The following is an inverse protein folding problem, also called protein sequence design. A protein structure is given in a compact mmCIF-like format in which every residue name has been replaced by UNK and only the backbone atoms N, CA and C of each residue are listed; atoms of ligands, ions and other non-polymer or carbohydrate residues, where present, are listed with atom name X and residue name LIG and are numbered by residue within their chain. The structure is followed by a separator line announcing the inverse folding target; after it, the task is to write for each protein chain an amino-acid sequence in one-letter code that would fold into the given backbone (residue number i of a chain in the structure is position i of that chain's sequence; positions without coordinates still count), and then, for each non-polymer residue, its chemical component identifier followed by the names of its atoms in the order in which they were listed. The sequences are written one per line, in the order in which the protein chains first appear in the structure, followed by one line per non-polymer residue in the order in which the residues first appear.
data_IF_873431973351
#
_entry.id   IF_873431973351
#
_cell.length_a   1.000
_cell.length_b   1.000
_cell.length_c   1.000
_cell.angle_alpha   90.00
_cell.angle_beta   90.00
_cell.angle_gamma   90.00
#
_symmetry.space_group_name_H-M   'P 1'
#
loop_
_entity.id
_entity.type
_entity.pdbx_description
1 polymer ?
#
# COMPACT_ATOMS: atom_id res chain seq x y z
N UNK A 1 47.13 -21.23 -1.52
CA UNK A 1 46.42 -20.33 -1.66
C UNK A 1 45.13 -20.40 -1.03
N UNK A 2 44.92 -19.49 -0.39
CA UNK A 2 43.86 -19.98 0.62
C UNK A 2 42.89 -19.40 0.00
N UNK A 3 41.35 -19.53 -0.11
CA UNK A 3 39.95 -19.41 -0.31
C UNK A 3 39.34 -18.63 0.50
N UNK A 4 39.23 -17.46 0.17
CA UNK A 4 38.10 -16.69 1.04
C UNK A 4 37.10 -16.70 0.56
N UNK A 5 36.42 -17.68 1.66
CA UNK A 5 35.17 -17.62 1.79
C UNK A 5 34.25 -16.43 1.78
N UNK A 6 33.39 -15.84 1.34
CA UNK A 6 32.80 -14.52 1.84
C UNK A 6 31.54 -15.17 2.17
N UNK A 7 31.53 -14.48 3.12
CA UNK A 7 30.32 -14.94 4.02
C UNK A 7 28.83 -14.05 3.28
N UNK A 8 28.20 -14.32 2.57
CA UNK A 8 27.37 -13.16 2.47
C UNK A 8 26.58 -12.59 3.71
N UNK A 9 26.65 -11.42 3.90
CA UNK A 9 25.88 -10.28 4.77
C UNK A 9 24.97 -10.70 4.76
N UNK A 10 24.29 -11.30 5.94
CA UNK A 10 22.86 -11.32 6.53
C UNK A 10 22.62 -10.35 6.71
N UNK A 11 21.72 -9.83 5.94
CA UNK A 11 21.42 -8.38 6.50
C UNK A 11 19.87 -9.11 7.62
N UNK A 12 20.36 -8.23 8.85
CA UNK A 12 19.42 -9.00 10.07
C UNK A 12 17.82 -8.47 9.34
N UNK A 13 17.22 -10.05 8.61
CA UNK A 13 15.73 -9.48 8.74
C UNK A 13 15.05 -9.55 9.94
N UNK A 14 14.68 -8.06 10.17
CA UNK A 14 13.68 -7.38 11.45
C UNK A 14 12.55 -8.34 11.04
N UNK A 15 12.32 -9.21 12.28
CA UNK A 15 10.83 -9.54 12.03
C UNK A 15 10.00 -8.44 12.44
N UNK A 16 9.42 -8.45 11.59
CA UNK A 16 8.39 -7.56 11.30
C UNK A 16 7.23 -7.82 12.20
N UNK A 17 7.07 -7.44 13.24
CA UNK A 17 5.39 -8.06 14.07
C UNK A 17 4.55 -7.93 13.27
N UNK A 18 3.46 -8.52 13.16
CA UNK A 18 1.84 -8.49 12.11
C UNK A 18 1.29 -7.15 12.42
N UNK A 19 0.84 -6.38 11.57
CA UNK A 19 0.54 -5.01 11.94
C UNK A 19 -0.50 -4.36 10.77
N UNK A 20 -1.20 -2.80 10.94
CA UNK A 20 -1.67 -2.34 10.20
C UNK A 20 -0.87 -1.44 8.96
N UNK A 21 -1.57 -1.69 7.88
CA UNK A 21 -1.36 -0.97 7.06
C UNK A 21 -2.39 -0.04 6.36
N UNK A 22 -2.41 1.35 6.71
CA UNK A 22 -4.14 1.94 6.25
C UNK A 22 -4.12 2.96 4.82
N UNK A 23 -4.88 2.08 3.57
CA UNK A 23 -4.47 2.59 2.53
C UNK A 23 -5.10 3.55 2.38
N UNK A 24 -6.09 4.21 3.08
CA UNK A 24 -6.57 5.24 2.91
C UNK A 24 -7.62 5.58 4.13
N UNK A 25 -8.21 7.20 4.13
CA UNK A 25 -9.04 7.36 4.93
C UNK A 25 -9.85 8.52 4.43
N UNK A 26 -11.05 8.76 4.42
CA UNK A 26 -11.65 10.26 4.00
C UNK A 26 -10.56 11.45 5.10
N UNK A 27 -11.11 12.24 4.21
CA UNK A 27 -10.03 13.60 4.74
C UNK A 27 -10.29 14.22 6.25
N UNK A 28 -9.15 14.35 7.30
CA UNK A 28 -9.17 14.35 8.47
C UNK A 28 -10.24 15.71 8.59
N UNK A 29 -10.75 16.50 8.27
CA UNK A 29 -11.34 17.34 8.61
C UNK A 29 -13.19 16.81 8.58
N UNK A 30 -13.56 15.37 7.76
CA UNK A 30 -14.52 14.65 7.93
C UNK A 30 -14.00 13.45 9.01
N UNK A 31 -13.26 12.61 9.25
CA UNK A 31 -13.22 11.58 10.09
C UNK A 31 -12.03 11.69 11.04
N UNK A 32 -12.04 13.17 11.87
CA UNK A 32 -10.94 13.10 12.59
C UNK A 32 -10.43 12.10 14.07
N UNK A 33 -12.22 11.27 14.21
CA UNK A 33 -12.14 10.55 15.22
C UNK A 33 -11.25 8.84 15.19
N UNK A 34 -11.38 9.13 13.22
CA UNK A 34 -10.85 7.23 12.94
C UNK A 34 -9.67 7.86 12.58
N UNK A 35 -8.71 9.09 12.07
CA UNK A 35 -7.49 9.44 12.36
C UNK A 35 -6.94 9.77 13.97
N UNK A 36 -7.79 10.15 14.72
CA UNK A 36 -7.05 10.06 15.81
C UNK A 36 -6.86 8.44 16.90
N UNK A 37 -8.16 7.38 16.31
CA UNK A 37 -8.08 6.03 16.92
C UNK A 37 -6.66 5.20 15.93
N UNK A 38 -6.18 5.73 14.99
CA UNK A 38 -4.71 5.16 14.68
C UNK A 38 -3.64 5.92 15.15
N UNK A 39 -3.76 6.52 16.28
CA UNK A 39 -2.35 7.24 17.23
C UNK A 39 -2.93 6.60 18.65
N UNK A 40 -3.24 5.76 18.56
CA UNK A 40 -3.79 5.58 20.34
C UNK A 40 -2.58 4.64 20.58
N UNK A 41 -2.72 4.52 21.85
CA UNK A 41 -1.32 3.81 22.18
C UNK A 41 -1.45 2.14 22.10
N UNK A 42 -0.44 1.73 21.57
CA UNK A 42 -0.58 -0.29 21.19
C UNK A 42 -1.24 -0.53 19.95
N UNK A 43 -2.06 0.53 19.18
CA UNK A 43 -2.53 0.38 18.02
C UNK A 43 -1.09 0.18 17.11
N UNK A 44 -1.15 -1.15 16.58
CA UNK A 44 0.12 -1.69 15.51
C UNK A 44 0.33 -1.08 14.16
N UNK A 45 0.42 0.08 14.08
CA UNK A 45 -0.18 0.72 13.19
C UNK A 45 1.68 0.57 12.36
N UNK A 46 2.02 -0.03 11.08
CA UNK A 46 2.91 0.17 10.54
C UNK A 46 2.90 1.87 9.36
N UNK A 47 2.21 2.01 8.99
CA UNK A 47 1.83 3.35 7.98
C UNK A 47 0.73 3.49 7.68
N UNK A 48 0.13 4.66 7.62
CA UNK A 48 -1.08 5.47 7.11
C UNK A 48 -0.53 6.12 5.61
N UNK A 49 -1.98 6.02 4.74
CA UNK A 49 -1.74 7.12 3.52
C UNK A 49 -2.40 8.12 3.32
N UNK A 50 -1.93 9.26 3.19
CA UNK A 50 -2.62 10.79 3.13
C UNK A 50 -2.51 10.53 1.83
N UNK A 51 -4.27 10.71 1.40
CA UNK A 51 -4.56 11.19 -0.07
C UNK A 51 -4.92 12.98 0.77
N UNK A 52 -5.24 13.46 -0.08
CA UNK A 52 -5.49 15.07 0.03
C UNK A 52 -6.82 15.10 -0.52
N UNK A 53 -6.28 14.69 -2.38
CA UNK A 53 -7.02 15.37 -3.02
C UNK A 53 -7.19 14.75 -4.19
N UNK A 54 -6.84 13.44 -4.25
CA UNK A 54 -5.82 12.32 -5.27
C UNK A 54 -4.55 12.94 -5.61
N UNK A 55 -3.93 12.94 -4.55
CA UNK A 55 -3.07 13.56 -4.27
C UNK A 55 -2.32 14.49 -3.48
N UNK A 56 -1.45 15.50 -3.31
CA UNK A 56 -1.34 16.01 -2.60
C UNK A 56 -2.12 17.77 -2.03
N UNK A 57 -2.98 17.46 -3.37
CA UNK A 57 -3.57 18.58 -3.65
C UNK A 57 -3.14 20.12 -4.25
N UNK A 58 -3.77 21.36 -4.28
CA UNK A 58 -3.25 22.08 -4.82
C UNK A 58 -2.83 23.21 -3.80
N UNK A 59 -2.99 23.04 -2.53
CA UNK A 59 -1.90 23.80 -1.69
C UNK A 59 -2.07 23.07 -0.44
N UNK A 60 -1.23 23.77 0.48
CA UNK A 60 -1.18 22.92 1.65
C UNK A 60 -2.67 22.58 2.72
N UNK A 61 -2.88 21.69 3.10
CA UNK A 61 -4.20 21.60 4.33
C UNK A 61 -3.61 21.45 5.37
N UNK A 62 -4.51 22.29 6.48
CA UNK A 62 -3.86 22.43 7.68
C UNK A 62 -4.36 21.09 8.63
N UNK A 63 -5.49 20.90 8.07
CA UNK A 63 -6.06 19.24 9.18
C UNK A 63 -5.24 18.03 8.49
N UNK A 64 -5.05 17.96 7.33
CA UNK A 64 -3.83 16.55 6.48
C UNK A 64 -2.67 17.24 7.19
N UNK A 65 -1.79 18.19 7.66
CA UNK A 65 -0.70 18.26 7.90
C UNK A 65 -0.51 17.67 9.36
N UNK A 66 -2.03 18.82 10.17
CA UNK A 66 -2.17 18.17 11.81
C UNK A 66 -2.04 16.89 11.82
N UNK A 67 -2.76 15.82 11.08
CA UNK A 67 -3.06 14.39 11.20
C UNK A 67 -1.85 13.74 10.83
N UNK A 68 -1.15 13.93 10.13
CA UNK A 68 0.32 13.46 9.55
C UNK A 68 0.98 13.96 10.83
N UNK A 69 1.52 15.14 11.07
CA UNK A 69 2.05 15.28 12.27
C UNK A 69 1.80 14.05 13.93
N UNK A 70 0.88 14.34 14.08
CA UNK A 70 0.07 13.08 15.14
C UNK A 70 0.27 11.69 15.05
N UNK A 71 0.07 11.29 13.59
CA UNK A 71 0.60 9.91 13.43
C UNK A 71 2.26 9.97 13.47
N UNK A 72 2.78 10.87 12.91
CA UNK A 72 4.26 10.57 13.29
C UNK A 72 4.64 10.90 14.75
N UNK A 73 4.22 11.44 15.58
CA UNK A 73 4.85 11.67 16.67
C UNK A 73 4.37 10.69 17.48
N UNK A 74 3.10 9.45 16.89
CA UNK A 74 3.27 8.11 18.07
C UNK A 74 3.62 7.05 16.56
N UNK A 75 4.57 7.34 16.20
CA UNK A 75 5.63 6.64 15.73
C UNK A 75 4.72 5.61 14.39
N UNK A 76 3.94 6.54 13.76
CA UNK A 76 3.17 5.55 12.70
C UNK A 76 3.96 6.64 11.39
N UNK A 77 4.51 5.38 10.06
CA UNK A 77 4.62 6.30 9.13
C UNK A 77 3.87 6.65 8.02
N UNK A 78 4.12 8.03 7.51
CA UNK A 78 2.88 8.69 7.04
C UNK A 78 3.33 8.60 5.31
N UNK A 79 2.78 8.02 4.69
CA UNK A 79 2.90 7.55 3.30
C UNK A 79 2.02 8.93 2.37
N UNK A 80 2.83 9.37 1.82
CA UNK A 80 2.12 10.14 0.47
C UNK A 80 1.43 9.29 -0.88
N UNK A 81 -0.08 9.41 -1.30
CA UNK A 81 -0.46 8.88 -2.24
C UNK A 81 -0.10 9.06 -3.51
N UNK A 82 0.42 8.27 -4.25
CA UNK A 82 1.19 8.84 -5.77
C UNK A 82 0.32 7.48 -6.69
N UNK A 83 -0.68 8.25 -8.01
CA UNK A 83 -1.04 7.48 -9.02
C UNK A 83 0.05 6.74 -9.56
N UNK A 84 0.78 5.65 -9.70
CA UNK A 84 1.24 5.03 -10.29
C UNK A 84 0.84 4.24 -11.78
N UNK A 85 -0.51 4.08 -12.33
CA UNK A 85 -1.22 3.30 -13.10
C UNK A 85 -0.47 3.96 -14.74
N UNK A 86 -0.08 5.44 -14.66
CA UNK A 86 0.83 5.53 -15.58
C UNK A 86 2.64 5.24 -15.92
N UNK A 87 3.09 4.92 -15.06
CA UNK A 87 4.45 3.79 -15.27
C UNK A 87 3.98 1.94 -16.24
N UNK A 88 2.36 2.35 -16.51
CA UNK A 88 2.44 1.04 -17.17
C UNK A 88 2.53 1.29 -18.47
N UNK A 89 3.54 1.50 -19.39
CA UNK A 89 4.06 1.60 -20.72
C UNK A 89 3.66 0.92 -21.85
N UNK A 90 2.53 -0.30 -21.25
CA UNK A 90 2.22 -0.85 -22.36
C UNK A 90 0.98 -0.46 -22.60
N UNK A 91 0.24 -0.15 -21.75
CA UNK A 91 -1.09 1.05 -21.95
C UNK A 91 -0.79 2.21 -22.87
N UNK A 92 0.42 2.67 -23.01
CA UNK A 92 0.42 3.69 -23.76
C UNK A 92 0.81 3.57 -25.35
N UNK A 93 1.51 2.78 -24.99
CA UNK A 93 1.48 2.10 -26.88
C UNK A 93 0.67 1.68 -27.47
N UNK A 94 -0.88 1.61 -26.79
CA UNK A 94 -1.90 1.40 -27.80
C UNK A 94 -2.23 -0.45 -28.39
N UNK A 95 -1.35 -1.66 -27.89
CA UNK A 95 -1.30 -2.36 -28.41
C UNK A 95 -3.23 -2.53 -27.46
N UNK A 96 -4.30 -2.54 -28.29
CA UNK A 96 -5.30 -3.36 -28.40
C UNK A 96 -4.93 -5.07 -28.32
N UNK A 97 -4.50 -5.52 -27.34
CA UNK A 97 -4.45 -7.23 -27.10
C UNK A 97 -6.04 -7.71 -27.11
N UNK A 98 -6.57 -7.92 -27.95
CA UNK A 98 -8.60 -8.18 -28.17
C UNK A 98 -8.29 -9.20 -27.21
N UNK A 99 -8.74 -9.24 -25.83
CA UNK A 99 -9.31 -9.42 -24.57
C UNK A 99 -10.67 -9.58 -24.27
N UNK A 100 -11.24 -10.16 -24.47
CA UNK A 100 -12.92 -10.17 -23.67
C UNK A 100 -13.26 -9.65 -22.37
N UNK A 101 -13.74 -8.34 -22.26
CA UNK A 101 -13.95 -7.78 -21.42
C UNK A 101 -14.55 -8.33 -19.71
N UNK A 102 -13.43 -8.75 -19.24
CA UNK A 102 -13.81 -9.34 -17.74
C UNK A 102 -15.00 -8.27 -17.25
N UNK A 103 -16.04 -9.04 -17.07
CA UNK A 103 -17.49 -8.82 -16.67
C UNK A 103 -17.16 -8.06 -14.68
N UNK A 104 -16.91 -7.43 -14.19
CA UNK A 104 -16.83 -6.95 -13.00
C UNK A 104 -15.43 -6.16 -12.54
N UNK A 105 -14.78 -5.48 -13.52
CA UNK A 105 -13.78 -3.75 -12.95
C UNK A 105 -14.52 -3.17 -13.39
N UNK A 106 -14.19 -1.84 -12.33
CA UNK A 106 -15.05 -0.68 -12.12
C UNK A 106 -14.64 0.20 -13.45
N UNK A 107 -15.33 0.76 -13.98
CA UNK A 107 -14.79 1.63 -15.07
C UNK A 107 -13.62 2.53 -14.78
N UNK A 108 -12.61 2.81 -15.45
CA UNK A 108 -11.78 3.73 -14.98
C UNK A 108 -12.74 4.98 -15.17
N UNK A 109 -12.55 5.76 -14.12
CA UNK A 109 -13.02 7.06 -13.82
C UNK A 109 -12.56 7.96 -15.28
N UNK A 110 -13.11 8.79 -16.22
CA UNK A 110 -12.25 9.41 -16.85
C UNK A 110 -11.88 10.74 -16.04
N UNK A 111 -10.01 10.28 -16.21
CA UNK A 111 -9.63 11.94 -16.09
C UNK A 111 -8.95 12.34 -16.95
N UNK A 112 -9.94 13.78 -17.02
CA UNK A 112 -9.68 15.12 -17.53
C UNK A 112 -8.59 15.18 -17.98
N UNK A 113 -7.79 14.84 -19.23
CA UNK A 113 -7.02 15.01 -19.73
C UNK A 113 -6.10 13.94 -20.34
N UNK A 114 -6.09 13.19 -21.84
CA UNK A 114 -5.69 12.13 -22.23
C UNK A 114 -3.94 12.76 -22.92
N UNK A 115 -3.04 12.38 -21.49
CA UNK A 115 -1.85 12.61 -21.68
C UNK A 115 -1.30 11.92 -20.35
N UNK A 116 -0.63 10.73 -21.06
CA UNK A 116 0.13 10.09 -19.57
C UNK A 116 1.03 10.68 -18.47
N UNK A 117 0.21 10.29 -17.36
CA UNK A 117 1.46 11.18 -16.00
C UNK A 117 3.19 10.83 -16.42
N UNK A 118 3.45 11.97 -16.88
CA UNK A 118 4.85 11.87 -17.13
C UNK A 118 5.70 11.71 -15.39
N UNK A 119 6.51 10.99 -15.85
CA UNK A 119 7.50 10.70 -14.27
C UNK A 119 7.68 12.52 -13.87
N UNK A 120 7.30 13.31 -14.42
CA UNK A 120 7.70 15.05 -13.69
C UNK A 120 6.76 15.14 -13.13
N UNK A 121 5.85 15.07 -13.34
CA UNK A 121 4.54 15.42 -12.83
C UNK A 121 4.11 14.53 -11.25
N UNK A 122 4.50 12.95 -11.63
CA UNK A 122 4.87 12.62 -10.20
C UNK A 122 5.61 12.77 -9.35
N UNK A 123 7.13 13.12 -9.67
CA UNK A 123 7.83 13.89 -8.87
C UNK A 123 7.28 15.14 -8.48
N UNK A 124 6.63 15.81 -9.37
CA UNK A 124 5.74 17.32 -8.57
C UNK A 124 5.19 17.17 -7.54
N UNK A 125 4.53 16.11 -7.24
CA UNK A 125 3.35 15.91 -6.45
C UNK A 125 4.03 14.94 -5.15
N UNK A 126 5.14 14.44 -5.88
CA UNK A 126 5.87 13.80 -4.30
C UNK A 126 6.74 15.07 -3.48
N UNK A 127 7.15 16.15 -4.42
CA UNK A 127 8.23 17.10 -3.74
C UNK A 127 7.05 17.90 -2.73
N UNK A 128 5.70 18.00 -3.07
CA UNK A 128 4.84 18.59 -2.67
C UNK A 128 4.43 18.36 -1.42
N UNK A 129 4.65 16.46 -1.26
CA UNK A 129 4.06 15.56 -0.28
C UNK A 129 5.32 15.70 0.82
N UNK A 130 6.47 16.06 0.68
CA UNK A 130 7.73 16.46 1.38
C UNK A 130 7.89 17.42 2.16
N UNK A 131 7.51 18.49 1.30
CA UNK A 131 7.82 20.00 1.55
C UNK A 131 6.29 20.25 2.98
N UNK A 132 5.03 19.89 2.19
CA UNK A 132 3.69 20.49 2.89
C UNK A 132 3.34 19.18 3.75
N UNK A 133 3.69 18.35 3.59
CA UNK A 133 2.94 16.95 4.53
C UNK A 133 4.27 16.63 5.71
N UNK A 134 5.74 16.75 5.55
CA UNK A 134 6.77 15.66 5.53
C UNK A 134 6.48 14.36 5.61
N UNK A 135 5.91 13.78 4.43
CA UNK A 135 5.81 12.53 4.82
C UNK A 135 7.13 11.60 4.76
N UNK A 136 6.87 10.24 5.49
CA UNK A 136 8.02 9.25 5.65
C UNK A 136 8.29 8.69 4.78
N UNK A 137 7.72 8.41 3.39
CA UNK A 137 7.38 7.50 2.30
C UNK A 137 6.12 8.06 1.39
N UNK A 138 5.96 6.74 0.37
CA UNK A 138 5.24 6.97 -0.59
C UNK A 138 4.67 5.50 -1.13
N UNK A 139 3.42 5.64 -1.15
CA UNK A 139 2.07 4.50 -1.86
C UNK A 139 1.93 4.72 -3.04
N UNK A 140 2.70 4.02 -3.95
CA UNK A 140 2.42 4.01 -5.07
C UNK A 140 1.20 3.12 -5.54
N UNK A 141 0.12 4.07 -5.76
CA UNK A 141 -0.72 3.08 -6.44
C UNK A 141 -1.18 2.44 -7.67
N UNK A 142 -1.44 1.65 -8.08
CA UNK A 142 -1.85 1.04 -9.59
C UNK A 142 -0.91 0.94 -10.23
N UNK A 143 0.08 0.65 -9.05
CA UNK A 143 1.86 -0.23 -9.49
C UNK A 143 1.31 -0.73 -11.12
N UNK A 144 2.20 -1.40 -11.89
CA UNK A 144 1.81 -2.16 -13.38
C UNK A 144 2.82 -3.58 -12.58
N UNK A 145 2.34 -4.48 -13.47
CA UNK A 145 2.64 -5.91 -12.64
C UNK A 145 3.67 -6.92 -13.22
N UNK A 146 3.49 -6.08 -14.66
CA UNK A 146 4.69 -6.98 -15.45
C UNK A 146 6.29 -6.73 -15.39
N UNK A 147 6.92 -7.45 -16.03
CA UNK A 147 8.09 -7.26 -16.38
C UNK A 147 8.50 -6.05 -17.31
N UNK A 148 7.74 -5.66 -18.08
CA UNK A 148 8.05 -4.88 -19.32
C UNK A 148 8.68 -3.55 -18.66
N UNK A 149 7.68 -3.21 -17.64
CA UNK A 149 7.16 -1.82 -16.73
C UNK A 149 8.07 -1.77 -15.60
N UNK A 150 9.04 -2.74 -14.91
CA UNK A 150 9.94 -2.88 -14.21
C UNK A 150 11.26 -1.93 -14.00
N UNK A 151 11.29 -1.20 -15.16
CA UNK A 151 12.88 -0.43 -15.24
C UNK A 151 11.67 0.88 -14.78
N UNK A 152 11.28 0.95 -15.44
CA UNK A 152 10.51 3.03 -15.20
C UNK A 152 9.76 2.77 -13.75
N UNK A 153 9.45 1.70 -13.50
CA UNK A 153 8.89 1.73 -11.57
C UNK A 153 10.35 1.54 -10.47
N UNK A 154 11.43 1.48 -11.32
CA UNK A 154 12.68 0.72 -10.69
C UNK A 154 13.74 2.53 -10.66
N UNK A 155 13.70 3.31 -11.58
CA UNK A 155 13.44 4.55 -12.01
C UNK A 155 12.62 5.42 -11.47
N UNK A 156 11.72 5.26 -10.93
CA UNK A 156 10.48 6.16 -10.29
C UNK A 156 11.05 5.89 -8.68
N UNK A 157 10.87 4.90 -8.08
CA UNK A 157 11.63 4.77 -7.08
C UNK A 157 12.48 5.04 -6.29
N UNK A 158 13.84 4.98 -7.18
CA UNK A 158 15.09 5.76 -7.11
C UNK A 158 15.06 6.96 -7.27
N UNK A 159 14.20 7.80 -8.03
CA UNK A 159 14.20 9.08 -8.04
C UNK A 159 13.33 9.94 -6.33
N UNK A 160 12.35 9.07 -6.30
CA UNK A 160 11.87 9.15 -4.57
C UNK A 160 12.47 8.76 -3.95
N UNK A 161 13.33 7.82 -3.52
CA UNK A 161 14.45 7.89 -2.77
C UNK A 161 15.39 8.81 -2.31
N UNK A 162 15.78 9.94 -4.12
CA UNK A 162 16.81 10.75 -3.90
C UNK A 162 15.82 11.97 -3.58
N UNK A 163 14.84 11.96 -3.87
CA UNK A 163 13.90 13.06 -3.09
C UNK A 163 14.09 13.20 -1.73
N UNK A 164 13.16 11.91 -1.11
CA UNK A 164 13.64 11.86 0.54
C UNK A 164 14.26 10.77 1.03
N UNK A 165 15.47 11.43 1.71
CA UNK A 165 16.43 10.09 1.89
C UNK A 165 15.46 8.93 3.12
N UNK A 166 15.75 7.76 3.01
CA UNK A 166 15.08 6.34 3.80
C UNK A 166 13.53 6.63 3.42
N UNK A 167 13.04 7.17 1.94
CA UNK A 167 11.65 6.99 1.85
C UNK A 167 11.38 5.60 2.03
N UNK A 168 10.08 5.14 2.92
CA UNK A 168 9.64 3.72 2.80
C UNK A 168 8.64 3.76 1.62
N UNK A 169 8.90 2.78 0.53
CA UNK A 169 7.86 2.46 -0.25
C UNK A 169 7.47 1.44 -0.48
N UNK A 170 5.60 1.75 -0.66
CA UNK A 170 4.77 0.49 -0.69
C UNK A 170 4.00 0.63 -2.36
N UNK A 171 4.39 -0.74 -2.81
CA UNK A 171 3.99 -0.98 -4.66
C UNK A 171 2.87 -1.47 -4.16
N UNK A 172 1.41 -0.66 -4.73
CA UNK A 172 0.08 -1.23 -4.93
C UNK A 172 -0.16 -1.85 -6.20
N UNK A 173 0.28 -2.84 -6.28
CA UNK A 173 0.13 -4.10 -7.05
C UNK A 173 -1.29 -4.73 -7.23
N UNK A 174 -2.04 -4.90 -5.69
CA UNK A 174 -3.22 -5.35 -5.73
C UNK A 174 -3.43 -6.75 -6.49
N UNK A 175 -2.37 -7.44 -7.01
CA UNK A 175 -1.87 -8.98 -7.21
C UNK A 175 -0.56 -9.37 -6.92
N UNK A 176 -0.26 -10.15 -7.29
CA UNK A 176 1.15 -10.88 -7.33
C UNK A 176 1.93 -10.32 -8.62
N UNK A 177 2.88 -9.36 -8.47
CA UNK A 177 3.73 -8.77 -9.67
C UNK A 177 5.20 -9.84 -9.99
N UNK A 178 5.39 -9.22 -11.00
CA UNK A 178 6.42 -9.67 -11.62
C UNK A 178 8.05 -10.11 -10.28
N UNK A 179 8.30 -10.93 -10.13
CA UNK A 179 9.38 -10.88 -8.10
C UNK A 179 10.36 -9.64 -8.83
N UNK A 180 10.76 -9.73 -9.56
CA UNK A 180 11.79 -8.13 -9.69
C UNK A 180 11.09 -7.14 -9.13
N UNK A 181 9.88 -7.22 -8.60
CA UNK A 181 9.32 -5.99 -8.36
C UNK A 181 9.60 -5.49 -6.42
N UNK A 182 9.63 -7.06 -5.81
CA UNK A 182 10.40 -7.45 -4.39
C UNK A 182 11.16 -6.18 -4.80
N UNK A 183 12.58 -6.49 -5.35
CA UNK A 183 13.78 -5.37 -5.15
C UNK A 183 13.53 -4.02 -5.32
N UNK A 184 12.39 -3.65 -5.60
CA UNK A 184 12.26 -2.01 -5.60
C UNK A 184 11.66 -1.18 -4.76
N UNK A 185 10.31 -2.11 -4.46
CA UNK A 185 9.97 -1.10 -2.90
C UNK A 185 10.47 -1.61 -1.61
N UNK A 186 9.82 -1.29 -0.44
CA UNK A 186 10.13 -1.82 0.52
C UNK A 186 8.72 -2.92 0.97
N UNK A 187 7.91 -2.34 0.79
CA UNK A 187 6.40 -3.23 0.77
C UNK A 187 5.88 -3.47 -0.30
N UNK A 188 5.43 -4.49 -0.97
CA UNK A 188 4.30 -5.20 -2.10
C UNK A 188 2.72 -5.39 -1.51
N UNK A 189 2.09 -4.94 -2.15
CA UNK A 189 0.81 -5.33 -1.60
C UNK A 189 0.76 -5.84 -2.86
N UNK A 190 0.68 -7.31 -2.44
CA UNK A 190 0.16 -8.59 -2.82
C UNK A 190 -1.07 -9.19 -3.19
N UNK A 191 -2.26 -8.19 -2.34
CA UNK A 191 -3.82 -8.62 -2.85
C UNK A 191 -4.19 -7.51 -2.17
N UNK A 192 -5.41 -6.58 -3.31
CA UNK A 192 -6.45 -5.46 -2.68
C UNK A 192 -7.72 -6.22 -3.60
N UNK A 193 -8.75 -6.25 -2.44
CA UNK A 193 -10.16 -7.13 -3.77
C UNK A 193 -10.82 -7.20 -2.12
N UNK A 194 -12.00 -7.66 -2.49
CA UNK A 194 -13.25 -7.88 -2.01
C UNK A 194 -12.85 -9.52 -1.16
N UNK A 195 -13.65 -9.62 0.03
CA UNK A 195 -13.25 -10.70 0.77
C UNK A 195 -13.52 -12.14 -0.16
N UNK A 196 -14.42 -12.34 -0.92
CA UNK A 196 -15.00 -13.43 -1.79
C UNK A 196 -14.20 -13.92 -2.38
N UNK A 197 -12.88 -13.12 -3.00
CA UNK A 197 -12.04 -13.51 -3.79
C UNK A 197 -10.94 -13.77 -2.68
N UNK A 198 -10.42 -13.08 -1.82
CA UNK A 198 -9.48 -13.52 -0.14
C UNK A 198 -9.41 -14.78 -0.62
N UNK A 199 -10.82 -15.24 0.18
CA UNK A 199 -10.68 -16.58 0.40
C UNK A 199 -10.08 -17.66 -0.12
N UNK A 200 -9.92 -17.66 -1.91
CA UNK A 200 -9.66 -18.54 -2.44
C UNK A 200 -8.54 -18.20 -3.66
N UNK A 201 -8.05 -16.82 -3.08
CA UNK A 201 -6.65 -16.66 -3.17
C UNK A 201 -5.36 -17.86 -3.37
N UNK A 202 -4.39 -17.05 -4.20
CA UNK A 202 -3.37 -18.26 -3.79
C UNK A 202 -1.73 -17.57 -3.84
N UNK A 203 -0.92 -18.44 -3.03
CA UNK A 203 0.44 -17.45 -2.60
C UNK A 203 1.02 -17.63 -4.27
N UNK A 204 2.14 -16.46 -4.68
CA UNK A 204 2.95 -16.74 -5.80
C UNK A 204 4.14 -17.84 -5.19
N UNK A 205 4.64 -18.57 -5.51
CA UNK A 205 5.98 -19.22 -4.87
C UNK A 205 7.00 -18.14 -4.63
N UNK A 206 7.08 -17.51 -5.37
CA UNK A 206 8.53 -16.81 -5.70
C UNK A 206 8.97 -15.71 -3.59
N UNK A 207 7.46 -16.07 -3.78
CA UNK A 207 6.88 -14.87 -2.24
C UNK A 207 7.93 -15.70 -1.38
N UNK A 208 7.77 -16.89 -1.25
CA UNK A 208 8.64 -17.44 -0.12
C UNK A 208 10.08 -17.14 0.10
N UNK A 209 10.92 -16.94 -0.92
CA UNK A 209 12.12 -16.46 -1.18
C UNK A 209 12.42 -14.86 -0.16
N UNK A 210 11.35 -14.11 0.54
CA UNK A 210 11.27 -12.89 1.20
C UNK A 210 10.63 -13.11 2.62
N UNK A 211 11.14 -12.13 3.17
CA UNK A 211 10.59 -12.20 4.73
C UNK A 211 9.30 -11.35 4.46
N UNK A 212 8.64 -12.18 5.50
CA UNK A 212 6.71 -11.43 5.39
C UNK A 212 6.74 -9.74 5.75
N UNK A 213 7.50 -9.23 6.03
CA UNK A 213 7.78 -8.06 6.00
C UNK A 213 7.35 -7.33 4.78
N UNK A 214 7.65 -7.83 3.79
CA UNK A 214 8.01 -7.78 2.38
C UNK A 214 6.40 -7.23 1.15
N UNK A 215 5.52 -8.12 2.19
CA UNK A 215 3.74 -8.48 1.62
C UNK A 215 2.86 -7.45 2.75
N UNK A 216 1.76 -6.91 1.86
CA UNK A 216 0.93 -6.25 2.27
C UNK A 216 -0.89 -6.95 1.39
N UNK A 217 -1.56 -7.23 2.62
CA UNK A 217 -3.00 -7.29 1.85
C UNK A 217 -3.95 -6.40 2.54
N UNK A 218 -4.76 -6.49 1.24
CA UNK A 218 -5.99 -5.01 1.97
C UNK A 218 -7.05 -5.56 1.25
N UNK A 219 -8.22 -6.27 2.10
CA UNK A 219 -9.36 -6.72 2.34
C UNK A 219 -10.44 -6.23 2.31
N UNK A 220 -11.32 -6.18 1.41
CA UNK A 220 -12.55 -5.24 2.20
C UNK A 220 -14.08 -6.57 1.80
N UNK A 221 -15.01 -6.19 2.33
CA UNK A 221 -15.84 -6.60 2.98
C UNK A 221 -15.99 -7.84 3.54
N UNK A 222 -15.14 -7.89 4.62
CA UNK A 222 -14.82 -9.31 5.39
C UNK A 222 -15.70 -8.94 6.95
N UNK A 223 -16.55 -10.13 6.56
CA UNK A 223 -17.29 -10.33 8.01
C UNK A 223 -16.18 -10.22 9.13
N UNK A 224 -17.49 -9.74 10.23
CA UNK A 224 -16.33 -10.16 11.68
C UNK A 224 -16.42 -11.27 12.08
N UNK A 225 -17.25 -12.31 11.77
CA UNK A 225 -17.01 -13.34 12.05
C UNK A 225 -15.99 -14.50 10.89
N UNK A 226 -15.09 -13.60 9.87
CA UNK A 226 -14.61 -14.18 9.57
C UNK A 226 -12.87 -13.77 9.60
N UNK A 227 -13.22 -12.76 10.92
CA UNK A 227 -11.87 -11.78 10.83
C UNK A 227 -10.92 -12.80 11.28
N UNK A 228 -10.88 -13.82 12.17
CA UNK A 228 -9.66 -14.89 12.43
C UNK A 228 -9.61 -15.64 11.08
N UNK A 229 -10.43 -16.36 10.44
CA UNK A 229 -9.77 -16.96 8.86
C UNK A 229 -8.60 -16.05 8.12
N UNK A 230 -9.67 -14.46 7.95
CA UNK A 230 -8.84 -13.70 7.09
C UNK A 230 -6.81 -13.42 7.75
N UNK A 231 -7.01 -13.35 9.14
CA UNK A 231 -5.64 -13.38 9.80
C UNK A 231 -4.76 -14.47 9.93
N UNK A 232 -5.25 -15.18 9.51
CA UNK A 232 -4.81 -16.92 9.21
C UNK A 232 -4.18 -17.31 7.64
N UNK A 233 -5.02 -17.02 7.09
CA UNK A 233 -4.62 -16.66 5.30
C UNK A 233 -3.45 -15.55 4.89
N UNK A 234 -4.03 -14.76 5.56
CA UNK A 234 -2.43 -13.48 5.32
C UNK A 234 -1.29 -13.82 5.73
N UNK A 235 -1.07 -14.66 7.06
CA UNK A 235 -0.50 -15.80 8.00
C UNK A 235 0.32 -16.38 6.73
N UNK A 236 -0.38 -17.46 6.24
CA UNK A 236 0.04 -18.66 5.26
C UNK A 236 0.43 -17.96 4.59
N UNK A 237 -0.22 -17.13 3.91
CA UNK A 237 0.28 -16.08 2.75
C UNK A 237 1.40 -15.37 2.80
N UNK A 238 2.00 -15.45 3.76
CA UNK A 238 3.53 -14.55 4.12
C UNK A 238 3.23 -12.94 4.10
N UNK A 239 2.25 -12.65 4.79
CA UNK A 239 1.74 -11.15 5.10
C UNK A 239 1.83 -10.62 6.39
N UNK A 240 2.52 -9.53 6.34
CA UNK A 240 2.79 -9.10 7.78
C UNK A 240 2.48 -8.10 8.09
N UNK A 241 1.87 -6.86 7.21
CA UNK A 241 0.81 -5.78 6.92
C UNK A 241 -0.07 -5.96 6.18
N UNK A 242 -1.41 -5.55 6.93
CA UNK A 242 -2.99 -6.30 6.62
C UNK A 242 -3.73 -5.28 6.69
N UNK A 243 -4.98 -4.71 5.82
CA UNK A 243 -5.97 -3.91 6.13
C UNK A 243 -7.04 -4.97 5.52
N UNK A 244 -7.93 -5.27 6.91
CA UNK A 244 -9.37 -5.61 6.73
C UNK A 244 -10.35 -5.18 7.23
N UNK A 245 -11.52 -4.89 6.57
CA UNK A 245 -12.23 -4.10 7.05
C UNK A 245 -13.82 -5.15 6.28
N UNK A 246 -14.77 -4.23 7.34
CA UNK A 246 -16.30 -4.53 6.82
C UNK A 246 -17.02 -3.85 5.79
N UNK A 247 -16.09 -2.85 5.19
CA UNK A 247 -17.01 -2.28 3.93
C UNK A 247 -16.59 -2.60 2.97
N UNK A 248 -17.39 -2.59 2.39
CA UNK A 248 -17.68 -2.93 0.78
C UNK A 248 -17.61 -1.63 -0.57
N UNK A 249 -17.25 -2.37 -1.42
CA UNK A 249 -16.96 -1.13 -2.50
C UNK A 249 -18.74 -0.91 -2.75
N UNK A 250 -19.82 -1.35 -2.61
CA UNK A 250 -20.77 -1.16 -2.92
C UNK A 250 -21.23 -1.37 -4.96
N UNK A 251 -20.38 -2.41 -5.41
CA UNK A 251 -20.33 -2.60 -6.45
C UNK A 251 -19.60 -1.91 -7.20
N UNK A 252 -18.39 -1.13 -6.66
CA UNK A 252 -17.46 -0.14 -7.61
C UNK A 252 -17.74 1.59 -7.36
N UNK A 253 -18.74 1.62 -6.08
CA UNK A 253 -19.99 3.04 -6.26
C UNK A 253 -19.08 3.78 -5.04
N UNK A 254 -18.45 2.78 -4.09
CA UNK A 254 -17.72 3.54 -2.74
C UNK A 254 -16.69 2.90 -2.50
N UNK A 255 -15.81 3.78 -2.51
CA UNK A 255 -14.13 3.50 -1.71
C UNK A 255 -14.35 3.06 -0.28
N UNK A 256 -14.08 1.24 -0.49
CA UNK A 256 -14.47 0.73 1.36
C UNK A 256 -13.06 1.02 1.97
N UNK A 257 -11.95 1.71 1.53
CA UNK A 257 -11.10 2.46 2.37
C UNK A 257 -11.10 3.48 2.84
N UNK A 258 -12.23 4.26 2.73
CA UNK A 258 -12.24 5.80 3.31
C UNK A 258 -12.72 5.89 4.67
N UNK A 259 -13.34 4.74 5.28
CA UNK A 259 -13.99 4.27 6.73
C UNK A 259 -13.37 3.21 7.31
N UNK A 260 -13.08 3.67 8.20
CA UNK A 260 -12.63 2.72 9.81
C UNK A 260 -13.84 1.58 9.67
N UNK A 261 -12.77 -0.13 9.85
CA UNK A 261 -13.64 -1.12 10.20
C UNK A 261 -14.58 -0.99 11.20
N UNK A 262 -15.55 -1.53 11.34
CA UNK A 262 -16.47 -1.02 12.28
C UNK A 262 -16.15 -2.24 13.87
N UNK A 263 -15.20 -2.91 13.13
CA UNK A 263 -14.50 -3.85 14.39
C UNK A 263 -13.08 -3.53 14.97
N UNK A 264 -12.90 -2.00 14.59
CA UNK A 264 -11.38 -1.32 14.89
C UNK A 264 -10.70 -2.33 15.85
N UNK A 265 -11.37 -2.25 17.24
CA UNK A 265 -11.16 -2.82 18.45
C UNK A 265 -10.31 -4.03 18.37
N UNK A 266 -11.30 -5.14 17.64
CA UNK A 266 -10.86 -6.20 17.68
C UNK A 266 -9.62 -6.62 16.52
N UNK A 267 -9.56 -6.12 15.61
CA UNK A 267 -8.39 -6.16 14.91
C UNK A 267 -7.11 -5.43 15.53
N UNK A 268 -6.97 -4.64 16.36
CA UNK A 268 -6.08 -4.02 17.19
C UNK A 268 -6.00 -5.12 18.30
N UNK A 269 -6.31 -5.70 18.62
CA UNK A 269 -6.50 -6.40 20.08
C UNK A 269 -5.95 -7.68 19.26
N UNK A 270 -6.13 -8.30 18.75
CA UNK A 270 -5.50 -9.61 17.96
C UNK A 270 -4.41 -9.41 17.29
N UNK A 271 -3.83 -8.30 16.76
CA UNK A 271 -2.74 -8.05 16.13
C UNK A 271 -1.91 -7.48 17.12
N UNK A 272 -2.16 -6.81 17.91
CA UNK A 272 -0.97 -6.23 19.32
C UNK A 272 -0.44 -7.03 20.54
N UNK A 273 -1.84 -8.17 20.55
CA UNK A 273 -1.29 -9.38 21.54
C UNK A 273 -0.75 -9.96 20.78
N UNK A 274 0.53 -10.33 20.49
CA UNK A 274 1.33 -10.77 19.97
C UNK A 274 0.99 -13.09 20.98
N UNK A 275 0.15 -13.36 19.83
CA UNK A 275 -0.03 -14.90 21.11
C UNK A 275 1.56 -15.37 20.88
N UNK A 276 2.30 -15.65 22.26
CA UNK A 276 3.35 -16.68 21.75
C UNK A 276 2.67 -17.69 22.27
N UNK A 277 2.64 -18.64 21.24
CA UNK A 277 2.61 -20.15 21.40
C UNK A 277 3.88 -20.75 21.18
#
# INVERSE_FOLDING_TARGET
MPYLTGTPATTACTDLRPGLGIPGLAHPLLASAEWGALTRPGAPVHWAVLNVADGPGTQPDPHCLEAAGRLRNAGVRVLGHLDASRLDTTRLLGTTRLGLPRLGAPAPRPSRGGGGRILSDLMSEAQRYVDWYRVDGFYLDRCPVERADLHETRRAVGTLRALRDKAHIVLGHGTHPHPGYAECGDQLVTFSGPWSEYRWSQVAEWTADYPPGRFCHLVHGVPRGHLDEAMRIARWQGAATVWFTDRTDGGGRVDPWESMPGYWDDIVSRIGTGVSE
#
